data_IF_731189689294
#
_entry.id   IF_731189689294
#
_cell.length_a   1.000
_cell.length_b   1.000
_cell.length_c   1.000
_cell.angle_alpha   90.00
_cell.angle_beta   90.00
_cell.angle_gamma   90.00
#
_symmetry.space_group_name_H-M   'P 1'
#
loop_
_entity.id
_entity.type
_entity.pdbx_description
1 polymer ?
#
# COMPACT_ATOMS: atom_id res chain seq x y z
N UNK A 1 0.67 3.26 8.74
CA UNK A 1 1.62 3.23 8.04
C UNK A 1 1.34 3.38 6.75
N UNK A 2 0.49 2.78 5.56
CA UNK A 2 -0.01 3.66 4.55
C UNK A 2 -1.62 3.12 4.03
N UNK A 3 -1.87 2.83 4.81
CA UNK A 3 -3.48 2.05 4.65
C UNK A 3 -3.88 0.74 3.91
N UNK A 4 -2.26 0.28 4.20
CA UNK A 4 -2.60 -1.41 3.65
C UNK A 4 -2.90 -2.13 4.63
N UNK A 5 -4.32 -3.08 4.30
CA UNK A 5 -4.33 -3.88 5.03
C UNK A 5 -4.06 -5.68 4.58
N UNK A 6 -3.54 -6.56 5.36
CA UNK A 6 -3.11 -8.07 5.21
C UNK A 6 -4.30 -8.55 4.65
N UNK A 7 -4.38 -9.15 3.34
CA UNK A 7 -4.50 -9.97 2.82
C UNK A 7 -3.97 -11.46 2.07
N UNK A 8 -4.17 -12.57 2.48
CA UNK A 8 -3.88 -13.35 2.01
C UNK A 8 -3.56 -13.90 0.50
N UNK A 9 -4.55 -13.70 -0.45
CA UNK A 9 -4.65 -13.52 -1.61
C UNK A 9 -3.73 -12.99 -1.90
N UNK A 10 -3.53 -11.57 -1.69
CA UNK A 10 -2.50 -10.45 -2.00
C UNK A 10 -0.85 -10.82 -1.72
N UNK A 11 -1.47 -11.47 -0.77
CA UNK A 11 0.09 -12.19 -0.38
C UNK A 11 0.86 -13.53 -0.76
N UNK A 12 -0.08 -14.04 -1.29
CA UNK A 12 0.19 -15.30 -2.31
C UNK A 12 0.03 -14.96 -4.01
N UNK A 13 -0.40 -13.88 -4.08
CA UNK A 13 -0.34 -13.71 -6.13
C UNK A 13 0.24 -12.04 -5.42
N UNK A 14 1.06 -11.07 -5.33
CA UNK A 14 1.13 -9.82 -5.48
C UNK A 14 1.04 -9.09 -6.84
N UNK A 15 0.30 -9.47 -7.46
CA UNK A 15 -0.09 -8.91 -8.64
C UNK A 15 -1.43 -8.75 -9.02
N UNK A 16 -2.44 -9.67 -8.12
CA UNK A 16 -3.68 -9.60 -7.60
C UNK A 16 -4.11 -8.49 -7.62
N UNK A 17 -5.27 -8.00 -8.47
CA UNK A 17 -5.81 -6.79 -8.38
C UNK A 17 -6.93 -6.82 -8.15
N UNK A 18 -6.79 -6.37 -6.03
CA UNK A 18 -8.69 -6.52 -5.77
C UNK A 18 -8.48 -6.63 -4.91
N UNK A 19 -9.04 -8.00 -3.93
CA UNK A 19 -8.58 -8.20 -2.47
C UNK A 19 -9.48 -7.00 -1.42
N UNK A 20 -9.25 -7.04 -0.18
CA UNK A 20 -9.49 -5.91 0.51
C UNK A 20 -8.56 -4.45 0.52
N UNK A 21 -7.71 -4.57 -0.21
CA UNK A 21 -7.54 -3.24 -1.07
C UNK A 21 -7.57 -2.66 -2.07
N UNK A 22 -8.22 -3.27 -2.88
CA UNK A 22 -8.82 -2.92 -4.38
C UNK A 22 -7.70 -2.49 -5.36
N UNK A 23 -6.37 -2.70 -4.74
CA UNK A 23 -5.14 -2.94 -5.90
C UNK A 23 -4.39 -3.92 -5.50
N UNK A 24 -3.27 -4.05 -6.00
CA UNK A 24 -2.37 -5.61 -5.96
C UNK A 24 -0.95 -4.77 -5.08
N UNK A 25 -0.42 -5.90 -4.36
CA UNK A 25 0.59 -5.56 -3.69
C UNK A 25 1.62 -4.92 -3.87
N UNK A 26 2.15 -4.90 -5.41
CA UNK A 26 3.02 -4.61 -6.05
C UNK A 26 2.60 -2.92 -6.36
N UNK A 27 1.50 -2.93 -6.90
CA UNK A 27 1.18 -1.46 -6.93
C UNK A 27 0.97 -0.61 -5.69
N UNK A 28 0.46 -1.03 -4.76
CA UNK A 28 0.88 -0.61 -3.32
C UNK A 28 2.11 -0.20 -3.04
N UNK A 29 3.04 -1.26 -2.87
CA UNK A 29 4.16 -0.91 -2.65
C UNK A 29 4.88 0.53 -3.85
N UNK A 30 4.37 0.45 -4.92
CA UNK A 30 5.01 1.34 -6.19
C UNK A 30 4.69 3.27 -5.40
N UNK A 31 3.11 2.97 -4.58
CA UNK A 31 2.62 3.96 -4.66
C UNK A 31 2.73 4.50 -3.16
N UNK A 32 3.09 3.69 -2.40
CA UNK A 32 3.88 3.67 -1.16
C UNK A 32 4.91 4.42 -1.32
N UNK A 33 6.30 4.20 -2.35
CA UNK A 33 7.18 4.86 -2.62
C UNK A 33 7.08 6.06 -3.24
N UNK A 34 5.71 6.33 -3.89
CA UNK A 34 5.70 7.75 -4.64
C UNK A 34 5.26 8.44 -3.89
N UNK A 35 3.99 8.01 -2.75
CA UNK A 35 3.45 9.38 -2.17
C UNK A 35 2.98 9.03 -0.24
N UNK A 36 3.41 7.83 -0.15
CA UNK A 36 3.24 7.18 1.56
C UNK A 36 2.10 6.64 1.87
N UNK A 37 1.21 6.27 0.77
CA UNK A 37 0.06 5.68 0.78
C UNK A 37 -0.36 4.83 -0.31
N UNK A 38 -1.01 3.44 0.14
CA UNK A 38 -1.39 2.52 -1.27
C UNK A 38 -2.22 3.27 -2.30
N UNK A 39 -2.90 4.21 -1.94
CA UNK A 39 -3.96 5.11 -2.67
C UNK A 39 -3.71 7.23 -2.65
N UNK A 40 -3.52 8.22 -3.30
CA UNK A 40 -3.49 9.26 -2.95
C UNK A 40 -4.95 9.52 -2.05
N UNK A 41 -5.74 9.16 -2.03
CA UNK A 41 -6.98 9.02 -1.31
C UNK A 41 -6.60 9.08 0.01
N UNK A 42 -6.27 8.00 0.68
CA UNK A 42 -5.89 7.81 1.77
C UNK A 42 -4.55 8.72 2.72
N UNK A 43 -4.27 9.95 1.51
CA UNK A 43 -2.94 10.91 1.96
C UNK A 43 -2.85 11.71 3.50
N UNK A 44 -4.45 11.61 4.16
CA UNK A 44 -5.10 12.23 4.88
C UNK A 44 -5.77 11.52 5.68
N UNK A 45 -5.48 10.22 5.69
CA UNK A 45 -5.94 9.25 6.56
C UNK A 45 -4.56 8.29 7.30
N UNK A 46 -3.18 8.73 6.56
CA UNK A 46 -2.13 8.25 7.16
C UNK A 46 -1.12 9.25 7.78
N UNK A 47 -0.34 8.79 8.39
CA UNK A 47 0.97 9.35 8.54
C UNK A 47 2.16 9.66 7.78
N UNK A 48 2.69 10.60 7.57
CA UNK A 48 4.04 10.21 6.58
C UNK A 48 5.19 9.09 7.07
N UNK A 49 5.56 8.17 6.21
CA UNK A 49 6.59 7.62 6.74
C UNK A 49 7.56 8.23 7.29
N UNK A 50 8.19 7.64 8.32
CA UNK A 50 9.38 7.63 9.06
C UNK A 50 10.60 7.51 7.77
N UNK A 51 12.01 7.75 8.38
CA UNK A 51 13.31 8.20 7.45
C UNK A 51 13.51 6.30 6.97
N UNK A 52 13.84 5.64 8.16
CA UNK A 52 13.60 3.95 8.06
C UNK A 52 12.09 3.08 7.11
N UNK A 53 11.23 4.13 7.22
CA UNK A 53 10.24 2.85 6.26
C UNK A 53 9.51 3.05 5.05
N UNK A 54 10.67 4.22 4.50
CA UNK A 54 10.48 4.78 3.14
C UNK A 54 11.87 3.91 2.22
N UNK A 55 13.00 3.42 3.13
CA UNK A 55 14.42 2.49 2.21
C UNK A 55 14.03 1.29 1.97
#
# INVERSE_FOLDING_TARGET
>A
MCYWEDDIAQNKDPDYDGGANGISLNNAKENFFKYGAIKREFLKNVRKPLDDESL
#
